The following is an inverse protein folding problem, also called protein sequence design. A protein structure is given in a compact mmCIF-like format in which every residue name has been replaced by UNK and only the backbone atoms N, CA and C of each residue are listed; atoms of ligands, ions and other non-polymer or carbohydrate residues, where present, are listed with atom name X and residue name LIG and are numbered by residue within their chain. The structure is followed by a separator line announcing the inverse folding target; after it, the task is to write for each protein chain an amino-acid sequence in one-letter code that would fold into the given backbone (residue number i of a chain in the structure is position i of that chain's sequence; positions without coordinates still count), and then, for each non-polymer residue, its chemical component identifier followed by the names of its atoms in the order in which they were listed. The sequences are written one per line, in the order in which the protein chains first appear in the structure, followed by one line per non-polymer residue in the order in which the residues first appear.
data_IF_448010450345
#
_entry.id   IF_448010450345
#
_cell.length_a   1.000
_cell.length_b   1.000
_cell.length_c   1.000
_cell.angle_alpha   90.00
_cell.angle_beta   90.00
_cell.angle_gamma   90.00
#
_symmetry.space_group_name_H-M   'P 1'
#
loop_
_entity.id
_entity.type
_entity.pdbx_description
1 polymer ?
#
# COMPACT_ATOMS: atom_id res chain seq x y z
N UNK A 1 -17.28 4.01 8.24
CA UNK A 1 -18.99 3.55 7.49
C UNK A 1 -19.26 2.41 8.41
N UNK A 2 -20.28 2.16 8.67
CA UNK A 2 -21.48 1.70 9.05
C UNK A 2 -22.61 1.43 8.04
N UNK A 3 -22.48 -0.25 8.30
CA UNK A 3 -23.60 -0.88 7.55
C UNK A 3 -24.63 -1.68 9.02
N UNK A 4 -26.07 -1.82 8.54
CA UNK A 4 -26.33 -2.90 10.13
C UNK A 4 -27.62 -3.63 9.23
N UNK A 5 -27.86 -4.73 9.95
CA UNK A 5 -28.86 -5.18 9.28
C UNK A 5 -30.59 -5.44 10.07
N UNK A 6 -29.86 -4.67 11.57
CA UNK A 6 -30.69 -4.35 12.49
C UNK A 6 -31.77 -3.11 12.35
N UNK A 7 -31.25 -2.14 11.72
CA UNK A 7 -31.36 -0.72 11.51
C UNK A 7 -31.81 -0.03 10.31
N UNK A 8 -32.77 0.29 9.77
CA UNK A 8 -32.75 1.03 8.76
C UNK A 8 -31.58 2.51 8.98
N UNK A 9 -30.71 2.59 8.54
CA UNK A 9 -29.45 3.43 8.82
C UNK A 9 -29.82 5.13 8.14
N UNK A 10 -30.52 5.02 6.87
CA UNK A 10 -31.38 6.18 6.65
C UNK A 10 -32.02 7.17 6.99
N UNK A 11 -32.56 6.88 8.25
CA UNK A 11 -33.55 7.47 9.10
C UNK A 11 -33.37 7.12 10.92
N UNK A 12 -32.06 6.39 10.87
CA UNK A 12 -32.00 6.29 12.43
C UNK A 12 -31.07 7.87 12.58
N UNK A 13 -30.37 8.29 13.63
CA UNK A 13 -30.17 9.07 14.13
C UNK A 13 -29.00 8.89 14.57
N UNK A 14 -27.49 9.08 13.95
CA UNK A 14 -26.72 8.56 14.14
C UNK A 14 -25.35 10.51 14.73
N UNK A 15 -24.27 9.44 15.79
CA UNK A 15 -23.81 10.24 16.66
C UNK A 15 -22.30 9.42 16.49
N UNK A 16 -21.37 10.83 15.83
CA UNK A 16 -20.57 10.35 15.73
C UNK A 16 -19.42 10.86 16.94
N UNK A 17 -18.07 10.27 17.64
CA UNK A 17 -17.64 10.55 18.87
C UNK A 17 -16.28 10.45 18.24
N UNK A 18 -15.17 11.19 18.23
CA UNK A 18 -13.55 10.79 17.79
C UNK A 18 -12.70 11.57 19.17
N UNK A 19 -11.90 10.92 20.10
CA UNK A 19 -11.52 10.87 21.24
C UNK A 19 -11.92 11.60 22.13
N UNK A 20 -13.33 11.12 21.88
CA UNK A 20 -14.47 11.91 23.45
C UNK A 20 -15.41 12.80 22.72
N UNK A 21 -14.81 13.53 21.88
CA UNK A 21 -15.70 14.64 20.99
C UNK A 21 -16.54 14.39 20.40
N UNK A 22 -17.75 14.80 20.71
CA UNK A 22 -18.77 14.67 18.50
C UNK A 22 -18.24 15.66 17.77
N UNK A 23 -18.17 14.60 16.81
CA UNK A 23 -17.26 14.96 14.95
C UNK A 23 -18.54 15.33 14.77
N UNK A 24 -19.81 14.80 13.99
CA UNK A 24 -20.68 14.40 13.44
C UNK A 24 -22.01 13.99 13.84
N UNK A 25 -22.88 14.40 13.63
CA UNK A 25 -24.54 14.08 14.01
C UNK A 25 -24.92 14.53 13.29
N UNK A 26 -26.35 13.35 12.82
CA UNK A 26 -27.41 13.76 11.44
C UNK A 26 -28.01 12.35 11.55
N UNK A 27 -28.87 12.44 11.05
CA UNK A 27 -29.57 11.56 10.60
C UNK A 27 -29.47 10.52 9.39
N UNK A 28 -29.15 9.48 8.93
CA UNK A 28 -28.59 8.95 7.87
C UNK A 28 -27.14 9.30 7.57
N UNK A 29 -26.27 9.37 8.95
CA UNK A 29 -24.80 9.89 8.46
C UNK A 29 -23.71 8.57 9.01
N UNK A 30 -23.98 8.01 7.96
CA UNK A 30 -23.29 6.68 7.67
C UNK A 30 -21.97 6.48 7.67
N UNK A 31 -21.37 7.77 7.18
CA UNK A 31 -19.68 7.91 7.07
C UNK A 31 -19.39 9.03 7.39
N UNK A 32 -17.89 8.93 8.30
CA UNK A 32 -17.11 9.98 8.58
C UNK A 32 -15.95 9.83 8.08
N UNK A 33 -14.99 11.17 8.15
CA UNK A 33 -14.14 11.14 7.34
C UNK A 33 -13.20 11.55 8.46
N UNK A 34 -11.83 10.47 8.87
CA UNK A 34 -11.09 11.36 9.90
C UNK A 34 -9.64 11.82 9.82
N UNK A 35 -9.16 12.44 10.11
CA UNK A 35 -7.63 12.68 9.43
C UNK A 35 -6.90 11.65 10.14
N UNK A 36 -5.83 11.17 9.53
CA UNK A 36 -4.88 10.12 9.25
C UNK A 36 -4.39 10.90 11.02
N UNK A 37 -4.12 10.12 12.33
CA UNK A 37 -2.87 10.54 13.35
C UNK A 37 -1.76 10.46 13.30
N UNK A 38 -0.76 10.69 13.81
CA UNK A 38 0.70 10.83 14.11
C UNK A 38 1.15 9.22 14.19
N UNK A 39 1.84 8.82 13.79
CA UNK A 39 2.14 7.08 13.97
C UNK A 39 2.22 7.08 14.95
N UNK A 40 1.50 5.82 15.84
CA UNK A 40 1.62 5.09 16.51
C UNK A 40 0.66 5.54 17.44
N UNK A 41 -0.03 6.97 17.72
CA UNK A 41 -0.88 7.30 18.13
C UNK A 41 -2.26 6.72 17.59
N UNK A 42 -3.43 6.58 18.94
CA UNK A 42 -4.44 5.66 18.88
C UNK A 42 -5.79 7.37 18.81
N UNK A 43 -6.42 6.43 17.52
CA UNK A 43 -7.89 7.39 17.69
C UNK A 43 -9.06 6.80 17.79
N UNK A 44 -9.66 6.92 19.02
CA UNK A 44 -10.65 6.56 19.30
C UNK A 44 -11.89 6.82 18.60
N UNK A 45 -13.05 6.09 17.91
CA UNK A 45 -13.83 6.14 17.68
C UNK A 45 -15.32 5.35 18.04
N UNK A 46 -16.04 6.22 18.21
CA UNK A 46 -17.42 5.73 18.72
C UNK A 46 -18.90 6.09 17.78
N UNK A 47 -19.62 5.38 17.68
CA UNK A 47 -21.11 5.69 16.73
C UNK A 47 -22.09 5.16 17.73
N UNK A 48 -23.07 6.30 18.50
CA UNK A 48 -23.70 6.25 18.54
C UNK A 48 -25.24 6.53 17.90
N UNK A 49 -25.72 4.97 17.51
CA UNK A 49 -27.13 4.74 16.78
C UNK A 49 -28.36 5.03 17.59
N UNK A 50 -29.13 5.70 17.44
CA UNK A 50 -30.46 5.80 17.47
C UNK A 50 -31.72 5.63 16.57
N UNK A 51 -32.27 4.40 16.33
CA UNK A 51 -33.17 3.64 15.60
C UNK A 51 -34.91 4.76 15.58
N UNK A 52 -35.63 5.13 14.79
CA UNK A 52 -36.84 5.28 14.60
C UNK A 52 -37.86 4.39 15.74
N UNK A 53 -37.32 3.43 15.75
CA UNK A 53 -38.24 2.36 16.83
C UNK A 53 -37.55 2.67 18.17
N UNK A 54 -36.99 3.79 18.68
CA UNK A 54 -36.29 3.89 19.93
C UNK A 54 -35.15 3.20 20.22
N UNK A 55 -34.87 2.03 19.42
CA UNK A 55 -33.77 1.07 19.96
C UNK A 55 -32.13 2.30 19.50
N UNK A 56 -31.17 1.52 20.81
CA UNK A 56 -30.14 2.31 20.46
C UNK A 56 -28.80 1.40 20.39
N UNK A 57 -27.81 1.61 19.91
CA UNK A 57 -26.58 0.56 19.93
C UNK A 57 -25.46 1.48 19.95
N UNK A 58 -24.46 1.26 20.86
CA UNK A 58 -23.15 1.65 20.26
C UNK A 58 -22.19 0.92 20.40
N UNK A 59 -21.27 1.53 19.27
CA UNK A 59 -19.58 0.50 19.21
C UNK A 59 -18.75 1.53 19.25
N UNK A 60 -17.91 1.58 19.81
CA UNK A 60 -16.55 1.99 20.02
C UNK A 60 -15.24 0.83 19.17
N UNK A 61 -14.44 1.66 18.05
CA UNK A 61 -13.13 1.01 17.25
C UNK A 61 -11.88 1.89 18.04
N UNK A 62 -10.49 1.46 17.96
CA UNK A 62 -9.19 2.30 18.71
C UNK A 62 -9.00 1.88 17.19
N UNK A 63 -9.03 3.14 16.31
CA UNK A 63 -7.89 3.37 15.02
C UNK A 63 -6.34 3.75 15.48
N UNK A 64 -5.21 2.59 15.24
CA UNK A 64 -4.06 3.11 14.97
C UNK A 64 -3.60 3.31 14.12
N UNK A 65 -2.92 4.63 13.60
CA UNK A 65 -1.95 4.87 12.77
C UNK A 65 -0.68 4.23 12.22
N UNK A 66 -0.25 3.93 11.33
CA UNK A 66 0.54 2.93 10.27
C UNK A 66 0.68 3.33 9.24
N UNK A 67 1.89 3.47 7.97
CA UNK A 67 1.76 3.48 6.85
C UNK A 67 2.97 2.24 6.60
N UNK A 68 2.77 2.23 5.32
CA UNK A 68 4.22 1.18 4.71
C UNK A 68 4.88 2.06 3.22
N UNK A 69 6.08 2.28 3.54
CA UNK A 69 6.61 2.52 1.92
C UNK A 69 6.73 1.39 1.30
N UNK A 70 6.43 1.28 0.09
CA UNK A 70 6.48 0.29 -1.15
C UNK A 70 7.99 0.43 -1.70
N UNK A 71 8.74 0.41 -1.96
CA UNK A 71 10.22 -0.30 -3.32
C UNK A 71 10.20 -1.16 -3.89
N UNK A 72 10.53 -0.80 -5.05
CA UNK A 72 10.76 -2.28 -5.79
C UNK A 72 12.46 -1.96 -6.89
N UNK A 73 13.52 -3.12 -7.08
CA UNK A 73 14.32 -3.19 -7.80
C UNK A 73 13.92 -3.94 -9.13
N UNK A 74 14.45 -3.73 -10.30
CA UNK A 74 14.86 -5.15 -11.57
C UNK A 74 15.66 -5.92 -11.40
N UNK A 75 16.07 -6.67 -12.01
CA UNK A 75 17.22 -7.32 -12.24
C UNK A 75 17.54 -7.52 -14.17
N UNK A 76 16.54 -6.16 -14.75
CA UNK A 76 16.89 -5.96 -16.23
C UNK A 76 18.57 -5.18 -16.09
N UNK A 77 18.70 -5.11 -17.42
CA UNK A 77 19.76 -4.73 -18.09
C UNK A 77 20.11 -3.41 -17.69
N UNK A 78 21.22 -2.71 -17.15
CA UNK A 78 21.37 -1.04 -17.15
C UNK A 78 22.47 -0.96 -18.19
N UNK A 79 22.89 0.26 -18.87
CA UNK A 79 23.13 0.45 -19.42
C UNK A 79 24.52 1.09 -19.20
N UNK A 80 25.53 1.63 -19.72
CA UNK A 80 26.66 1.73 -19.55
C UNK A 80 26.25 3.19 -19.33
N UNK A 81 26.72 3.75 -18.26
CA UNK A 81 26.62 5.29 -17.95
C UNK A 81 25.16 5.91 -17.25
N UNK A 82 24.09 4.84 -17.40
CA UNK A 82 22.75 5.29 -17.03
C UNK A 82 22.89 5.29 -15.67
N UNK A 83 22.41 6.55 -14.88
CA UNK A 83 22.61 7.45 -13.73
C UNK A 83 20.95 6.57 -12.88
N UNK A 84 20.15 6.07 -13.76
CA UNK A 84 18.57 5.96 -13.60
C UNK A 84 18.64 5.21 -12.34
N UNK A 85 17.37 3.93 -11.87
CA UNK A 85 17.17 3.09 -11.43
C UNK A 85 16.78 2.32 -12.94
N UNK A 86 17.36 0.86 -12.32
CA UNK A 86 17.06 -0.49 -13.22
C UNK A 86 15.79 -0.49 -13.82
N UNK A 87 15.61 0.10 -14.91
CA UNK A 87 14.48 -0.19 -15.71
C UNK A 87 13.76 -1.43 -15.88
N UNK A 88 12.24 -1.33 -15.16
CA UNK A 88 11.62 -2.70 -15.19
C UNK A 88 11.30 -3.04 -16.50
N UNK A 89 11.11 -4.33 -17.50
CA UNK A 89 10.95 -4.47 -18.63
C UNK A 89 10.93 -6.19 -19.09
N UNK A 90 10.19 -6.43 -19.99
CA UNK A 90 9.61 -7.57 -20.46
C UNK A 90 10.62 -8.72 -19.63
N UNK A 91 10.30 -9.42 -19.17
CA UNK A 91 11.14 -11.00 -18.78
C UNK A 91 12.20 -10.79 -17.96
N UNK A 92 11.65 -9.77 -17.05
CA UNK A 92 12.62 -9.44 -16.12
C UNK A 92 12.27 -9.17 -14.74
N UNK A 93 12.72 -9.85 -13.53
CA UNK A 93 12.01 -10.14 -12.55
C UNK A 93 11.85 -9.02 -12.12
N UNK A 94 10.58 -8.52 -10.97
CA UNK A 94 11.03 -7.23 -10.40
C UNK A 94 10.48 -7.38 -8.42
N UNK A 95 12.19 -7.48 -7.68
CA UNK A 95 11.49 -7.35 -6.08
C UNK A 95 10.97 -6.14 -5.29
N UNK A 96 9.52 -6.23 -4.90
CA UNK A 96 9.14 -5.02 -4.40
C UNK A 96 9.44 -5.40 -2.62
N UNK A 97 9.88 -4.42 -1.70
CA UNK A 97 9.60 -4.99 -0.96
C UNK A 97 8.91 -3.82 0.38
N UNK A 98 8.31 -3.77 1.30
CA UNK A 98 7.37 -3.04 1.83
C UNK A 98 8.28 -2.70 3.34
N UNK A 99 8.48 -1.63 3.86
CA UNK A 99 8.83 -1.22 4.87
C UNK A 99 7.71 -0.39 5.70
N UNK A 100 7.40 -1.59 6.63
CA UNK A 100 6.22 -0.83 7.46
C UNK A 100 6.43 -0.34 8.37
N UNK A 101 5.93 1.50 8.36
CA UNK A 101 5.97 2.08 9.50
C UNK A 101 4.75 1.90 10.70
N UNK A 102 4.78 0.99 11.43
CA UNK A 102 3.71 0.58 12.45
C UNK A 102 4.56 0.60 13.99
N UNK A 103 4.29 1.24 15.03
CA UNK A 103 4.41 1.62 16.17
C UNK A 103 3.45 0.63 17.36
N UNK A 104 4.05 0.43 18.70
CA UNK A 104 3.24 0.25 19.73
C UNK A 104 2.91 1.24 20.36
N UNK A 105 1.57 1.20 21.30
CA UNK A 105 1.27 2.20 22.27
C UNK A 105 2.42 3.43 22.57
N UNK A 106 3.72 2.33 22.96
CA UNK A 106 4.36 3.11 23.34
C UNK A 106 5.78 3.77 22.26
N UNK A 107 4.98 3.90 21.42
CA UNK A 107 5.93 4.82 20.39
C UNK A 107 7.02 4.02 19.47
N UNK A 108 7.04 2.40 20.20
CA UNK A 108 8.51 2.04 19.50
C UNK A 108 7.65 0.81 18.51
N UNK A 109 8.63 1.13 17.58
CA UNK A 109 8.47 0.19 16.42
C UNK A 109 8.44 -1.21 16.47
N UNK A 110 7.74 -1.53 15.59
CA UNK A 110 7.28 -3.28 15.56
C UNK A 110 8.24 -3.82 14.53
N UNK A 111 8.94 -4.71 15.12
CA UNK A 111 10.19 -5.34 14.70
C UNK A 111 9.17 -5.92 12.80
N UNK A 112 9.52 -5.72 11.74
CA UNK A 112 8.88 -5.93 10.63
C UNK A 112 8.50 -7.29 9.88
N UNK A 113 9.89 -8.08 11.09
CA UNK A 113 9.86 -9.79 10.75
C UNK A 113 8.78 -10.49 11.83
N UNK A 114 7.79 -9.60 12.89
CA UNK A 114 7.30 -9.99 13.43
C UNK A 114 6.09 -9.41 12.57
N UNK A 115 5.71 -9.23 11.95
CA UNK A 115 4.22 -8.56 11.37
C UNK A 115 4.03 -9.73 9.95
N UNK A 116 2.45 -9.79 9.91
CA UNK A 116 2.04 -10.77 9.13
C UNK A 116 1.64 -9.84 7.39
N UNK A 117 2.76 -10.72 6.15
CA UNK A 117 1.88 -10.16 4.76
C UNK A 117 1.07 -10.56 3.87
N UNK A 118 0.44 -9.71 3.31
CA UNK A 118 -0.51 -10.62 2.54
C UNK A 118 -0.32 -10.06 1.11
N UNK A 119 0.56 -10.44 0.31
CA UNK A 119 0.69 -9.63 -1.28
C UNK A 119 -0.26 -10.14 -1.99
N UNK A 120 -0.82 -9.48 -2.87
CA UNK A 120 -1.54 -9.59 -4.27
C UNK A 120 -0.75 -8.40 -5.60
N UNK A 121 -1.01 -9.41 -6.30
CA UNK A 121 -1.07 -9.05 -8.05
C UNK A 121 -2.36 -8.75 -8.52
N UNK A 122 -2.63 -7.60 -8.98
CA UNK A 122 -3.92 -7.62 -9.86
C UNK A 122 -5.35 -8.19 -9.24
N UNK A 123 -5.24 -8.11 -7.97
CA UNK A 123 -6.63 -8.63 -6.71
C UNK A 123 -6.17 -9.99 -6.74
N UNK A 124 -5.20 -11.33 -7.01
CA UNK A 124 -4.61 -12.46 -6.84
C UNK A 124 -3.52 -12.94 -5.49
N UNK A 125 -4.26 -13.15 -4.92
CA UNK A 125 -2.84 -13.52 -3.95
C UNK A 125 -1.15 -14.12 -4.64
N UNK A 126 -0.04 -14.09 -4.13
CA UNK A 126 0.88 -14.11 -4.88
C UNK A 126 1.11 -15.09 -3.61
N UNK A 127 1.47 -16.36 -4.92
CA UNK A 127 2.08 -17.54 -3.94
C UNK A 127 3.33 -17.35 -3.41
N UNK A 128 3.63 -17.91 -2.03
CA UNK A 128 5.06 -17.18 -1.18
C UNK A 128 5.18 -15.68 -0.47
N UNK A 129 3.45 -15.37 -1.10
CA UNK A 129 4.04 -13.71 -0.35
C UNK A 129 3.13 -13.58 0.95
N UNK A 130 2.72 -14.79 1.05
CA UNK A 130 1.78 -14.59 2.68
C UNK A 130 2.77 -15.85 4.22
N UNK A 131 2.57 -14.68 4.94
CA UNK A 131 3.00 -14.91 6.38
C UNK A 131 3.49 -14.36 7.36
N UNK A 132 4.60 -14.88 8.08
CA UNK A 132 5.67 -13.82 8.98
C UNK A 132 6.44 -13.80 8.37
N UNK A 133 6.76 -12.02 8.26
CA UNK A 133 8.20 -11.24 7.76
C UNK A 133 8.49 -11.71 6.43
N UNK A 134 6.98 -11.75 5.70
CA UNK A 134 7.10 -11.99 4.18
C UNK A 134 7.48 -9.97 3.53
N UNK A 135 8.70 -9.69 3.94
CA UNK A 135 8.58 -8.50 3.48
C UNK A 135 8.90 -7.85 2.19
N UNK A 136 9.47 -9.17 1.59
CA UNK A 136 9.63 -9.08 0.15
C UNK A 136 9.22 -10.03 -0.75
N UNK A 137 8.58 -9.72 -1.82
CA UNK A 137 8.02 -10.70 -3.01
C UNK A 137 8.74 -10.29 -4.17
N UNK A 138 9.06 -11.21 -5.06
CA UNK A 138 9.57 -11.59 -6.67
C UNK A 138 8.34 -11.60 -7.24
N UNK A 139 8.14 -10.94 -8.32
CA UNK A 139 7.10 -10.64 -9.38
C UNK A 139 7.91 -11.08 -10.72
N UNK A 140 7.56 -12.35 -11.17
CA UNK A 140 8.18 -12.16 -12.42
C UNK A 140 7.09 -12.04 -13.24
N UNK A 141 7.74 -11.13 -14.42
CA UNK A 141 6.65 -10.15 -15.66
C UNK A 141 6.64 -11.65 -16.73
N UNK A 142 5.47 -11.61 -17.23
CA UNK A 142 5.13 -12.49 -18.36
C UNK A 142 5.34 -11.36 -20.09
N UNK A 143 4.45 -11.95 -20.51
CA UNK A 143 5.20 -11.55 -22.17
C UNK A 143 4.30 -10.38 -22.68
N UNK A 144 3.13 -9.84 -21.87
CA UNK A 144 2.45 -9.04 -22.11
C UNK A 144 2.54 -7.53 -21.73
N UNK A 145 2.76 -6.43 -22.02
CA UNK A 145 2.95 -5.33 -21.16
C UNK A 145 1.40 -4.74 -20.92
N UNK A 146 1.85 -4.50 -19.92
CA UNK A 146 0.41 -4.47 -19.19
C UNK A 146 0.79 -3.51 -17.46
N UNK A 147 1.17 -2.39 -17.08
CA UNK A 147 0.99 -2.09 -15.75
C UNK A 147 0.29 -3.42 -14.80
N UNK A 148 1.17 -3.34 -13.44
CA UNK A 148 0.91 -4.36 -12.59
C UNK A 148 0.78 -3.69 -11.07
N UNK A 149 -0.71 -3.93 -10.87
CA UNK A 149 -0.95 -3.62 -9.27
C UNK A 149 -0.55 -4.20 -8.77
N UNK A 150 -0.24 -3.87 -7.93
CA UNK A 150 0.69 -4.88 -6.40
C UNK A 150 0.10 -4.18 -5.25
N UNK A 151 -0.54 -5.03 -3.96
CA UNK A 151 -1.15 -4.22 -3.07
C UNK A 151 -0.51 -5.31 -1.99
N UNK A 152 -0.35 -5.15 -0.77
CA UNK A 152 -0.06 -5.31 0.29
C UNK A 152 -0.79 -5.00 1.47
N UNK A 153 -0.98 -5.81 2.63
CA UNK A 153 -1.77 -5.77 3.79
C UNK A 153 -1.16 -6.62 4.42
N UNK A 154 -0.55 -5.79 5.61
CA UNK A 154 0.52 -5.95 7.29
C UNK A 154 -0.39 -5.86 7.96
N UNK A 155 -0.33 -6.22 9.04
CA UNK A 155 -1.01 -7.05 10.25
C UNK A 155 -0.46 -7.37 11.12
N UNK A 156 -0.35 -6.86 12.48
CA UNK A 156 0.43 -8.05 13.66
C UNK A 156 -0.26 -8.60 14.19
N UNK A 157 0.20 -9.48 14.81
CA UNK A 157 -0.20 -10.83 15.10
C UNK A 157 -1.63 -11.35 16.17
N UNK A 158 -1.78 -10.09 16.69
CA UNK A 158 -3.06 -9.88 17.46
C UNK A 158 -4.17 -9.23 16.66
N UNK A 159 -3.88 -8.93 15.45
CA UNK A 159 -4.55 -7.56 14.75
C UNK A 159 -5.38 -6.84 14.86
N UNK A 160 -4.41 -6.07 15.88
CA UNK A 160 -4.82 -4.46 16.97
C UNK A 160 -4.06 -3.48 15.53
N UNK A 161 -3.11 -4.11 14.44
CA UNK A 161 -2.86 -2.87 14.16
C UNK A 161 -2.76 -3.42 12.48
N UNK A 162 -3.19 -2.80 11.52
CA UNK A 162 -2.91 -2.99 9.93
C UNK A 162 -2.50 -1.57 9.32
N UNK A 163 -2.24 -1.73 8.27
CA UNK A 163 -1.87 -0.80 7.22
C UNK A 163 -2.06 -1.74 5.73
N UNK A 164 -2.06 -0.74 5.11
CA UNK A 164 -1.96 -1.57 3.95
C UNK A 164 -1.05 -0.31 2.72
N UNK A 165 -0.50 -0.98 1.62
CA UNK A 165 0.30 -0.23 0.73
C UNK A 165 -0.01 -0.85 -0.47
N UNK A 166 -0.25 0.09 -1.90
CA UNK A 166 -0.30 -0.17 -3.21
C UNK A 166 0.09 1.00 -4.44
N UNK A 167 1.02 -0.19 -5.06
CA UNK A 167 1.83 0.61 -6.25
C UNK A 167 1.40 0.35 -7.44
N UNK A 168 1.66 1.07 -8.52
CA UNK A 168 1.63 0.69 -10.46
C UNK A 168 3.10 0.39 -10.47
N UNK A 169 3.32 -0.57 -10.62
CA UNK A 169 4.66 -1.21 -11.93
C UNK A 169 4.12 -1.01 -13.23
N UNK A 170 4.93 -0.20 -14.10
CA UNK A 170 4.85 -0.28 -15.58
C UNK A 170 6.11 0.10 -15.82
N UNK A 171 5.87 -1.38 -17.22
CA UNK A 171 7.22 -1.71 -17.56
C UNK A 171 7.71 -0.48 -19.14
N UNK A 172 9.17 -0.50 -18.64
CA UNK A 172 9.85 0.69 -19.63
C UNK A 172 9.18 0.20 -20.98
N UNK A 173 9.37 0.66 -22.37
CA UNK A 173 9.07 0.72 -23.23
C UNK A 173 10.71 0.02 -23.96
N UNK A 174 10.91 -0.40 -24.95
CA UNK A 174 11.66 -1.04 -25.74
C UNK A 174 12.56 0.03 -26.35
N UNK A 175 13.81 0.93 -26.07
CA UNK A 175 14.39 1.54 -26.60
C UNK A 175 16.35 0.77 -27.14
N UNK A 176 16.10 1.44 -28.43
CA UNK A 176 17.39 1.00 -29.26
C UNK A 176 18.59 2.60 -29.48
N UNK A 177 19.59 2.09 -28.78
CA UNK A 177 20.41 3.09 -28.66
C UNK A 177 22.22 2.74 -29.61
N UNK A 178 22.00 3.56 -30.48
CA UNK A 178 23.28 3.29 -31.26
C UNK A 178 24.20 4.23 -30.46
N UNK A 179 25.66 3.59 -30.59
CA UNK A 179 27.43 4.12 -29.85
C UNK A 179 27.46 4.94 -31.18
N UNK A 180 28.92 5.85 -31.04
CA UNK A 180 29.98 5.64 -31.94
C UNK A 180 31.03 4.88 -31.29
N UNK A 181 31.16 3.64 -32.35
CA UNK A 181 32.82 3.37 -32.17
C UNK A 181 34.16 3.32 -32.91
N UNK A 182 35.05 3.51 -32.06
CA UNK A 182 35.97 3.68 -32.40
C UNK A 182 37.04 2.59 -32.78
N UNK A 183 37.49 2.26 -33.47
CA UNK A 183 39.21 1.72 -33.89
C UNK A 183 39.79 1.53 -32.57
N UNK A 184 40.13 2.54 -32.30
CA UNK A 184 41.53 2.93 -31.22
C UNK A 184 40.84 3.35 -30.03
N UNK A 185 39.79 3.57 -29.36
CA UNK A 185 39.60 3.87 -28.37
C UNK A 185 38.04 3.32 -27.95
N UNK A 186 37.93 2.63 -28.86
CA UNK A 186 36.27 1.77 -28.52
C UNK A 186 35.07 2.55 -28.55
N UNK A 187 34.18 1.61 -27.48
CA UNK A 187 32.58 2.29 -27.84
C UNK A 187 32.62 3.76 -27.28
N UNK A 188 32.24 4.97 -27.63
CA UNK A 188 32.02 5.78 -26.97
C UNK A 188 30.95 5.63 -25.81
N UNK A 189 30.39 5.72 -24.95
CA UNK A 189 28.74 5.41 -24.41
C UNK A 189 28.29 6.75 -24.00
N UNK A 190 29.16 8.18 -24.28
CA UNK A 190 28.77 9.35 -24.07
C UNK A 190 28.23 10.02 -24.91
N UNK A 191 28.00 9.44 -26.20
CA UNK A 191 27.45 10.06 -27.68
C UNK A 191 26.82 8.73 -28.04
N UNK A 192 25.14 8.82 -27.60
CA UNK A 192 24.20 8.23 -28.42
C UNK A 192 24.16 9.24 -29.53
N UNK A 193 24.09 8.41 -30.83
CA UNK A 193 23.73 8.90 -32.28
C UNK A 193 22.34 9.22 -31.82
N UNK A 194 21.60 10.32 -31.96
CA UNK A 194 20.23 10.34 -32.56
C UNK A 194 19.26 9.37 -33.42
N UNK A 195 18.78 8.35 -33.57
CA UNK A 195 17.16 7.82 -34.09
C UNK A 195 16.26 8.73 -34.27
N UNK A 196 16.60 8.33 -35.78
CA UNK A 196 15.42 9.26 -36.31
C UNK A 196 13.90 8.63 -36.68
#
# INVERSE_FOLDING_TARGET
YIDSYLFDLNSASIVWTVNGKVDQKGVGVKRITIPAPKIGAITNVSVDIKGSDGREVKKAISVRSGYVDLIWESDGYVPPFYKGKTPFSYQNNARITAIPHLAKTSGVEIDPKTLVYTWKLGGKYIDNGQGYGKQSVVIEYGDIPKPLEITVDIINREQTLHTAGAMNLTPSEPSLLFYEEDSLYGIFYNKVLPTN
#
